data_IF_595566665241
#
_entry.id   IF_595566665241
#
_cell.length_a   1.000
_cell.length_b   1.000
_cell.length_c   1.000
_cell.angle_alpha   90.00
_cell.angle_beta   90.00
_cell.angle_gamma   90.00
#
_symmetry.space_group_name_H-M   'P 1'
#
loop_
_entity.id
_entity.type
_entity.pdbx_description
1 polymer ?
#
# COMPACT_ATOMS: atom_id res chain seq x y z
N UNK A 1 -10.08 9.58 12.48
CA UNK A 1 -8.97 8.83 11.66
C UNK A 1 -9.71 7.89 10.81
N UNK A 2 -8.85 8.24 9.29
CA UNK A 2 -9.06 7.81 8.49
C UNK A 2 -8.19 6.92 8.03
N UNK A 3 -7.96 5.50 7.41
CA UNK A 3 -7.04 4.96 6.83
C UNK A 3 -7.69 4.00 5.43
N UNK A 4 -7.05 4.54 4.54
CA UNK A 4 -6.96 4.13 3.17
C UNK A 4 -6.10 2.64 2.39
N UNK A 5 -6.69 1.73 2.01
CA UNK A 5 -5.98 0.89 1.29
C UNK A 5 -5.70 0.77 0.25
N UNK A 6 -4.56 1.10 -0.60
CA UNK A 6 -4.43 0.76 -2.24
C UNK A 6 -4.05 -0.67 -2.26
N UNK A 7 -4.36 -1.08 -3.03
CA UNK A 7 -3.86 -1.96 -3.90
C UNK A 7 -3.66 -1.96 -5.09
N UNK A 8 -2.62 -2.08 -5.75
CA UNK A 8 -1.89 -1.27 -7.04
C UNK A 8 -0.82 -2.72 -7.74
N UNK A 9 -0.51 -2.80 -8.71
CA UNK A 9 0.73 -3.41 -9.11
C UNK A 9 1.48 -2.66 -9.81
N UNK A 10 2.69 -3.36 -9.66
CA UNK A 10 4.30 -2.94 -9.81
C UNK A 10 4.31 -1.88 -11.09
N UNK A 11 3.61 -1.89 -11.97
CA UNK A 11 3.41 -1.09 -13.54
C UNK A 11 2.58 0.25 -12.79
N UNK A 12 2.35 0.32 -11.63
CA UNK A 12 1.57 1.80 -11.10
C UNK A 12 2.34 2.23 -10.19
N UNK A 13 3.63 1.70 -10.02
CA UNK A 13 4.12 2.72 -8.74
C UNK A 13 4.70 4.04 -8.81
N UNK A 14 5.07 4.47 -10.49
CA UNK A 14 5.06 5.42 -10.48
C UNK A 14 4.23 6.95 -10.39
N UNK A 15 3.09 6.52 -10.99
CA UNK A 15 1.69 6.98 -10.94
C UNK A 15 1.75 6.94 -9.44
N UNK A 16 1.38 5.60 -8.54
CA UNK A 16 1.22 5.75 -7.43
C UNK A 16 2.14 6.79 -5.99
N UNK A 17 3.51 6.45 -6.79
CA UNK A 17 4.03 7.75 -5.54
C UNK A 17 4.30 9.20 -5.95
N UNK A 18 3.53 9.79 -7.25
CA UNK A 18 3.25 10.78 -7.88
C UNK A 18 1.56 11.32 -7.36
N UNK A 19 0.65 10.21 -6.93
CA UNK A 19 -0.76 10.24 -6.50
C UNK A 19 -0.44 11.00 -5.16
N UNK A 20 0.43 9.88 -4.16
CA UNK A 20 0.24 10.25 -2.82
C UNK A 20 1.49 11.37 -2.82
N UNK A 21 2.61 11.68 -3.38
CA UNK A 21 3.00 13.12 -3.67
C UNK A 21 2.33 14.56 -3.52
N UNK A 22 0.72 14.30 -4.37
CA UNK A 22 0.31 15.80 -4.45
C UNK A 22 -0.71 15.72 -3.33
N UNK A 23 -0.90 14.91 -2.39
CA UNK A 23 -1.26 14.69 -0.85
C UNK A 23 -0.59 14.89 0.29
N UNK A 24 -0.25 16.04 0.62
CA UNK A 24 0.57 16.61 1.97
C UNK A 24 -0.58 16.34 2.93
N UNK A 25 -1.73 15.84 3.39
CA UNK A 25 -2.47 15.76 4.42
C UNK A 25 -1.81 14.00 4.91
N UNK A 26 -1.56 13.52 3.42
CA UNK A 26 -1.04 11.96 4.11
C UNK A 26 -0.24 12.37 5.42
N UNK A 27 -0.97 11.33 6.25
CA UNK A 27 0.34 11.92 7.75
C UNK A 27 1.20 10.82 7.76
N UNK A 28 0.96 9.32 7.28
CA UNK A 28 1.78 8.40 7.16
C UNK A 28 1.35 7.31 5.95
N UNK A 29 2.71 6.99 5.42
CA UNK A 29 2.56 6.01 4.72
C UNK A 29 2.77 4.55 4.92
N UNK A 30 2.18 3.82 5.07
CA UNK A 30 2.28 2.14 5.23
C UNK A 30 2.50 1.11 3.90
N UNK A 31 3.76 0.24 3.83
CA UNK A 31 3.97 -0.52 2.90
C UNK A 31 4.06 -1.58 3.43
N UNK A 32 2.98 -2.88 3.05
CA UNK A 32 3.51 -4.39 2.82
C UNK A 32 4.51 -4.55 2.50
N UNK A 33 5.52 -5.19 3.33
CA UNK A 33 6.61 -5.80 2.62
C UNK A 33 6.66 -7.20 1.65
N UNK A 34 6.72 -7.33 0.27
CA UNK A 34 6.72 -7.92 -0.22
C UNK A 34 7.66 -7.94 -1.13
N UNK A 35 8.18 -8.98 -1.98
CA UNK A 35 9.29 -8.71 -3.31
C UNK A 35 8.51 -7.70 -4.11
N UNK A 36 7.57 -7.80 -4.46
CA UNK A 36 7.18 -6.83 -5.43
C UNK A 36 7.14 -5.20 -5.34
N UNK A 37 6.76 -4.85 -3.75
CA UNK A 37 6.65 -3.68 -3.03
C UNK A 37 8.54 -2.82 -3.00
N UNK A 38 9.43 -3.90 -3.11
CA UNK A 38 10.88 -3.48 -2.93
C UNK A 38 11.47 -1.77 -4.10
N UNK A 39 10.95 -2.18 -5.08
CA UNK A 39 11.32 -0.78 -5.91
C UNK A 39 10.53 0.57 -4.97
N UNK A 40 8.81 0.14 -4.78
CA UNK A 40 8.39 1.12 -4.63
C UNK A 40 8.78 1.87 -2.88
N UNK A 41 9.53 0.71 -2.28
CA UNK A 41 9.85 1.64 -0.84
C UNK A 41 11.00 1.91 -1.15
N UNK A 42 12.06 1.90 -2.24
CA UNK A 42 13.20 2.65 -2.23
C UNK A 42 13.30 4.37 -3.02
N UNK A 43 11.40 4.36 -3.50
CA UNK A 43 11.19 5.33 -4.06
C UNK A 43 10.47 6.18 -2.95
N UNK A 44 10.14 5.56 -2.16
CA UNK A 44 9.27 6.47 -1.11
C UNK A 44 10.78 7.23 -0.11
N UNK A 45 11.49 6.08 0.18
CA UNK A 45 12.72 6.31 0.81
C UNK A 45 13.77 7.51 -0.12
N UNK A 46 13.88 7.76 -0.79
CA UNK A 46 13.98 8.88 -1.61
C UNK A 46 13.16 10.19 -1.13
N UNK A 47 12.06 10.44 -1.28
CA UNK A 47 10.85 11.49 -0.99
C UNK A 47 10.63 11.73 -0.19
N UNK A 48 10.85 10.63 0.83
CA UNK A 48 10.04 11.19 2.26
C UNK A 48 11.27 10.73 3.53
N UNK A 49 11.01 11.51 4.56
CA UNK A 49 11.70 11.08 5.60
C UNK A 49 11.29 9.59 6.35
N UNK A 50 11.78 9.08 6.76
CA UNK A 50 12.09 7.65 7.63
C UNK A 50 10.38 7.88 8.63
N UNK A 51 10.49 8.88 9.15
CA UNK A 51 9.14 9.00 10.39
C UNK A 51 7.48 9.20 9.86
N UNK A 52 7.57 9.41 8.02
CA UNK A 52 6.31 9.69 7.22
C UNK A 52 6.27 7.58 6.85
N UNK A 53 7.28 6.90 6.48
CA UNK A 53 6.88 5.45 6.22
C UNK A 53 7.22 4.59 7.18
N UNK A 54 6.25 3.43 6.86
CA UNK A 54 6.27 2.32 7.73
C UNK A 54 5.94 0.89 6.90
N UNK A 55 7.30 0.52 6.76
CA UNK A 55 7.54 -1.09 6.26
C UNK A 55 6.73 -1.93 7.54
N UNK A 56 5.56 -2.82 6.99
CA UNK A 56 4.69 -3.85 7.34
C UNK A 56 5.02 -4.97 6.93
N UNK A 57 5.67 -5.94 7.57
CA UNK A 57 6.33 -7.20 7.15
C UNK A 57 5.18 -8.11 6.81
N UNK A 58 4.05 -8.07 8.04
CA UNK A 58 2.71 -8.63 8.12
C UNK A 58 1.81 -8.03 8.47
N UNK A 59 0.26 -8.05 8.07
CA UNK A 59 -0.74 -7.39 8.26
C UNK A 59 -1.23 -8.48 9.37
N UNK A 60 -0.70 -9.07 10.75
CA UNK A 60 -1.17 -10.04 11.63
C UNK A 60 -2.30 -9.14 12.34
N UNK A 61 -2.40 -8.34 13.12
CA UNK A 61 -3.32 -7.34 14.19
C UNK A 61 -2.86 -6.35 14.00
N UNK A 62 -4.44 -5.24 14.16
CA UNK A 62 -4.68 -4.01 14.20
C UNK A 62 -3.83 -3.41 15.66
N UNK A 63 -3.94 -4.46 16.76
CA UNK A 63 -2.80 -3.58 17.61
C UNK A 63 -1.78 -3.25 17.50
N UNK A 64 -0.96 -3.43 16.26
CA UNK A 64 0.26 -3.47 15.60
C UNK A 64 0.53 -2.19 14.98
N UNK A 65 -0.98 -2.31 13.86
CA UNK A 65 -0.75 -0.70 13.63
C UNK A 65 -1.99 -0.03 13.86
N UNK A 66 -1.72 1.13 15.20
CA UNK A 66 -2.11 1.66 15.71
C UNK A 66 -2.32 2.97 14.23
N UNK A 67 -3.71 3.99 14.26
CA UNK A 67 -4.10 5.01 14.15
C UNK A 67 -3.37 5.74 14.51
N UNK A 68 -2.25 6.87 14.21
CA UNK A 68 -1.70 8.24 14.81
C UNK A 68 -1.90 9.35 14.05
N UNK A 69 -2.37 9.60 12.72
CA UNK A 69 -2.51 10.56 11.79
C UNK A 69 -3.57 10.45 11.39
N UNK A 70 -4.47 12.04 11.28
CA UNK A 70 -5.50 12.11 10.53
C UNK A 70 -6.22 11.45 9.33
N UNK A 71 -5.25 11.29 8.68
CA UNK A 71 -5.19 10.47 7.73
C UNK A 71 -3.71 9.46 7.15
N UNK A 72 -3.97 8.04 6.84
CA UNK A 72 -2.68 6.95 6.76
C UNK A 72 -3.15 6.57 5.43
N UNK A 73 -2.38 5.99 4.76
CA UNK A 73 -2.70 4.86 3.95
C UNK A 73 -1.79 3.81 3.99
N UNK A 74 -2.39 2.32 3.48
CA UNK A 74 -1.73 1.47 3.51
C UNK A 74 -1.44 0.74 2.14
N UNK A 75 -0.09 0.26 1.21
CA UNK A 75 0.02 0.33 0.32
C UNK A 75 0.40 -0.88 -0.01
N UNK A 76 -0.30 -2.00 -0.55
CA UNK A 76 -0.17 -3.65 -0.70
C UNK A 76 0.42 -3.39 -2.62
N UNK A 77 1.62 -3.56 -3.19
CA UNK A 77 2.10 -3.63 -4.09
C UNK A 77 1.95 -5.31 -5.03
N UNK A 78 1.13 -5.21 -5.82
CA UNK A 78 0.85 -6.87 -6.32
C UNK A 78 1.87 -6.81 -7.85
N UNK A 79 2.28 -7.64 -8.16
CA UNK A 79 3.28 -8.37 -9.30
C UNK A 79 2.90 -7.88 -10.43
N UNK A 80 3.87 -7.52 -11.61
CA UNK A 80 4.11 -6.65 -12.83
C UNK A 80 3.11 -7.93 -14.05
N UNK A 81 3.12 -9.01 -13.63
CA UNK A 81 3.10 -9.87 -15.00
C UNK A 81 1.70 -10.81 -14.32
N UNK A 82 0.26 -10.22 -13.70
CA UNK A 82 -1.00 -10.73 -13.44
C UNK A 82 -1.86 -10.54 -14.28
N UNK A 83 -1.45 -9.47 -15.50
CA UNK A 83 -1.99 -9.69 -16.45
C UNK A 83 -1.94 -11.26 -17.72
N UNK A 84 -0.82 -11.50 -16.99
CA UNK A 84 -0.87 -12.73 -18.18
C UNK A 84 -1.80 -14.20 -18.18
N UNK A 85 -2.51 -13.86 -16.84
CA UNK A 85 -3.71 -14.55 -16.63
C UNK A 85 -4.55 -14.11 -15.99
N UNK A 86 -5.99 -13.65 -16.32
CA UNK A 86 -7.10 -13.22 -15.98
C UNK A 86 -7.35 -13.67 -14.24
N UNK A 87 -7.22 -15.36 -14.27
CA UNK A 87 -7.71 -15.51 -12.86
C UNK A 87 -7.04 -15.22 -11.46
N UNK A 88 -5.36 -14.89 -12.23
CA UNK A 88 -4.44 -14.73 -11.20
C UNK A 88 -4.26 -13.09 -10.98
N UNK A 89 -4.89 -12.08 -11.48
CA UNK A 89 -5.67 -10.88 -10.93
C UNK A 89 -6.58 -10.85 -9.83
N UNK A 90 -7.40 -11.88 -10.50
CA UNK A 90 -8.69 -11.72 -9.52
C UNK A 90 -8.51 -12.47 -8.31
N UNK A 91 -7.47 -13.40 -8.30
CA UNK A 91 -7.20 -14.45 -7.17
C UNK A 91 -6.55 -12.73 -5.67
N UNK A 92 -5.08 -12.68 -6.55
CA UNK A 92 -4.08 -11.74 -5.96
C UNK A 92 -4.44 -10.40 -5.20
N UNK A 93 -5.70 -9.63 -6.66
CA UNK A 93 -6.27 -8.82 -5.99
C UNK A 93 -7.31 -9.05 -4.67
N UNK A 94 -8.30 -9.97 -4.50
CA UNK A 94 -9.32 -10.37 -3.88
C UNK A 94 -8.14 -10.96 -2.63
N UNK A 95 -7.33 -11.39 -2.86
CA UNK A 95 -6.61 -12.28 -1.60
C UNK A 95 -5.55 -10.64 -1.27
N UNK A 96 -5.09 -9.64 -1.57
CA UNK A 96 -4.56 -8.89 -0.97
C UNK A 96 -5.51 -7.66 -0.29
N UNK A 97 -6.92 -7.15 -1.19
CA UNK A 97 -8.22 -6.30 -0.59
C UNK A 97 -8.51 -7.26 1.05
N UNK A 98 -8.82 -8.75 0.79
CA UNK A 98 -8.57 -9.58 2.09
C UNK A 98 -7.73 -9.21 3.09
N UNK A 99 -6.71 -9.08 2.85
CA UNK A 99 -5.72 -8.80 3.64
C UNK A 99 -5.83 -7.58 4.80
N UNK A 100 -5.75 -6.65 3.72
CA UNK A 100 -5.58 -5.17 4.32
C UNK A 100 -7.54 -4.56 4.89
N UNK A 101 -8.05 -5.23 4.41
CA UNK A 101 -9.95 -4.92 4.77
C UNK A 101 -9.98 -4.33 6.08
N UNK A 102 -9.68 -5.04 7.13
CA UNK A 102 -9.83 -5.34 8.53
C UNK A 102 -8.38 -4.18 9.69
N UNK A 103 -7.65 -3.67 8.44
CA UNK A 103 -7.23 -2.15 8.73
C UNK A 103 -7.47 -1.16 8.63
N UNK A 104 -8.11 -1.02 7.13
CA UNK A 104 -8.54 0.20 5.96
C UNK A 104 -10.46 0.29 6.57
N UNK A 105 -10.37 1.86 6.35
CA UNK A 105 -12.16 2.31 6.07
C UNK A 105 -12.74 2.33 4.34
N UNK A 106 -11.69 2.47 3.37
CA UNK A 106 -11.66 2.24 2.34
C UNK A 106 -10.19 1.41 1.32
N UNK A 107 -10.78 0.77 0.28
CA UNK A 107 -10.13 0.41 -0.82
C UNK A 107 -9.69 0.58 -2.15
N UNK A 108 -9.02 1.25 -2.46
CA UNK A 108 -8.68 1.44 -3.69
C UNK A 108 -8.00 0.77 -4.62
N UNK A 109 -8.79 0.40 -5.64
CA UNK A 109 -7.82 -0.43 -6.93
C UNK A 109 -7.43 0.19 -7.64
N UNK A 110 -6.05 -0.16 -8.25
CA UNK A 110 -5.09 0.45 -9.04
C UNK A 110 -4.08 -0.44 -10.39
#
# INVERSE_FOLDING_TARGET
MKRIGIVACEIFEEELLKLVSEYDKIGRIIVVSSESSREFQKMLESEYSYEKITIARELCSTRFLKREHSLEIIINILPFALHLYAEDIKREVVAASKEIEKHVDYILLL
#
